data_IF_756233776509
#
_entry.id   IF_756233776509
#
_cell.length_a   1.000
_cell.length_b   1.000
_cell.length_c   1.000
_cell.angle_alpha   90.00
_cell.angle_beta   90.00
_cell.angle_gamma   90.00
#
_symmetry.space_group_name_H-M   'P 1'
#
loop_
_entity.id
_entity.type
_entity.pdbx_description
1 polymer ?
#
# COMPACT_ATOMS: atom_id res chain seq x y z
N UNK A 1 -9.48 -47.76 25.55
CA UNK A 1 -8.20 -47.16 24.74
C UNK A 1 -8.10 -46.53 25.69
N UNK A 2 -6.55 -46.44 26.48
CA UNK A 2 -5.72 -46.21 27.65
C UNK A 2 -5.74 -44.40 27.04
N UNK A 3 -6.39 -43.74 28.23
CA UNK A 3 -6.29 -42.09 28.43
C UNK A 3 -5.13 -41.49 27.86
N UNK A 4 -3.99 -41.75 28.17
CA UNK A 4 -2.70 -41.42 27.52
C UNK A 4 -2.30 -41.85 26.57
N UNK A 5 -3.00 -42.62 25.50
CA UNK A 5 -3.17 -42.83 24.12
C UNK A 5 -3.67 -41.78 23.35
N UNK A 6 -4.93 -41.47 23.75
CA UNK A 6 -5.65 -40.25 23.05
C UNK A 6 -5.22 -39.03 23.30
N UNK A 7 -4.55 -38.65 24.36
CA UNK A 7 -4.09 -37.33 24.77
C UNK A 7 -2.70 -37.32 23.57
N UNK A 8 -1.46 -38.70 23.26
CA UNK A 8 -0.96 -38.67 22.52
C UNK A 8 -0.94 -38.09 21.12
N UNK A 9 -2.12 -38.98 21.15
CA UNK A 9 -2.73 -39.08 19.74
C UNK A 9 -3.02 -37.30 19.47
N UNK A 10 -4.21 -36.85 20.00
CA UNK A 10 -4.22 -35.41 19.60
C UNK A 10 -3.19 -34.72 19.78
N UNK A 11 -2.08 -34.65 20.89
CA UNK A 11 -1.10 -33.63 20.50
C UNK A 11 0.04 -33.91 18.93
N UNK A 12 0.29 -35.13 18.61
CA UNK A 12 0.55 -35.58 17.23
C UNK A 12 -0.17 -34.90 16.07
N UNK A 13 -1.11 -34.90 16.41
CA UNK A 13 -2.16 -34.32 15.24
C UNK A 13 -2.52 -33.02 15.19
N UNK A 14 -2.92 -32.45 16.94
CA UNK A 14 -2.50 -30.40 16.86
C UNK A 14 -1.25 -30.23 16.60
N UNK A 15 -0.81 -30.33 16.70
CA UNK A 15 0.97 -29.90 16.92
C UNK A 15 1.44 -29.81 15.12
N UNK A 16 1.29 -30.47 14.29
CA UNK A 16 1.13 -29.91 13.17
C UNK A 16 0.24 -29.73 12.24
N UNK A 17 -1.05 -29.75 12.13
CA UNK A 17 -2.02 -28.77 12.10
C UNK A 17 -2.11 -26.99 12.54
N UNK A 18 -1.60 -26.56 13.70
CA UNK A 18 -1.17 -25.35 14.24
C UNK A 18 0.17 -25.10 14.03
N UNK A 19 1.28 -26.03 13.38
CA UNK A 19 2.56 -25.13 12.36
C UNK A 19 1.78 -25.15 11.22
N UNK A 20 1.34 -25.86 10.36
CA UNK A 20 0.60 -26.02 9.19
C UNK A 20 -0.21 -24.35 9.43
N UNK A 21 -1.14 -24.87 9.64
CA UNK A 21 -1.89 -23.37 9.79
C UNK A 21 -1.14 -21.82 10.31
N UNK A 22 -0.06 -22.10 11.28
CA UNK A 22 1.15 -20.65 10.75
C UNK A 22 2.09 -20.59 9.91
N UNK A 23 2.34 -21.97 9.41
CA UNK A 23 3.55 -21.44 8.26
C UNK A 23 2.65 -21.26 6.59
N UNK A 24 1.32 -21.69 6.34
CA UNK A 24 0.87 -21.45 5.42
C UNK A 24 1.17 -19.67 5.24
N UNK A 25 0.38 -19.31 6.09
CA UNK A 25 0.24 -17.68 5.47
C UNK A 25 1.51 -17.05 5.98
N UNK A 26 2.80 -17.70 5.91
CA UNK A 26 3.98 -16.48 6.12
C UNK A 26 4.79 -17.38 5.13
N UNK A 27 4.80 -18.58 4.81
CA UNK A 27 5.17 -18.92 3.40
C UNK A 27 4.19 -18.41 2.08
N UNK A 28 2.97 -18.07 2.32
CA UNK A 28 2.49 -17.76 0.99
C UNK A 28 2.78 -15.91 1.25
N UNK A 29 3.26 -15.28 1.92
CA UNK A 29 3.31 -13.98 1.60
C UNK A 29 4.93 -13.99 1.28
N UNK A 30 5.78 -14.60 1.82
CA UNK A 30 7.40 -14.35 1.58
C UNK A 30 6.76 -15.13 -0.01
N UNK A 31 6.34 -15.84 -0.34
CA UNK A 31 6.06 -15.86 -2.19
C UNK A 31 5.72 -15.20 -3.05
N UNK A 32 4.80 -14.03 -2.40
CA UNK A 32 3.87 -12.92 -2.74
C UNK A 32 5.14 -11.90 -3.55
N UNK A 33 5.91 -11.47 -2.42
CA UNK A 33 6.79 -10.97 -2.39
C UNK A 33 8.23 -11.15 -3.20
N UNK A 34 9.11 -12.30 -2.93
CA UNK A 34 9.88 -12.74 -3.84
C UNK A 34 9.18 -12.44 -5.18
N UNK A 35 8.31 -12.87 -5.72
CA UNK A 35 7.68 -12.62 -7.10
C UNK A 35 7.22 -11.36 -7.39
N UNK A 36 7.26 -10.47 -6.44
CA UNK A 36 6.86 -8.91 -7.32
C UNK A 36 8.03 -8.07 -7.43
N UNK A 37 9.07 -8.07 -6.64
CA UNK A 37 10.34 -7.98 -7.22
C UNK A 37 10.47 -6.54 -6.65
N UNK A 38 11.39 -5.93 -6.98
CA UNK A 38 11.79 -4.49 -6.90
C UNK A 38 12.04 -3.11 -8.16
N UNK A 39 10.94 -2.14 -8.48
CA UNK A 39 11.16 -1.07 -9.03
C UNK A 39 12.65 -0.79 -8.91
N UNK A 40 13.41 0.17 -9.76
CA UNK A 40 14.13 1.01 -10.09
C UNK A 40 14.10 2.71 -10.20
N UNK A 41 13.49 2.61 -10.91
CA UNK A 41 12.82 4.21 -11.81
C UNK A 41 11.21 4.28 -11.20
N UNK A 42 10.75 5.24 -10.54
CA UNK A 42 9.62 5.74 -10.69
C UNK A 42 9.28 7.33 -10.29
N UNK A 43 8.62 7.42 -11.07
CA UNK A 43 8.28 9.22 -11.80
C UNK A 43 6.87 9.33 -11.64
N UNK A 44 6.10 9.95 -10.81
CA UNK A 44 5.04 10.44 -10.69
C UNK A 44 4.23 12.14 -10.99
N UNK A 45 3.44 12.12 -11.80
CA UNK A 45 2.97 13.30 -11.91
C UNK A 45 0.95 13.65 -11.63
N UNK A 46 0.76 14.77 -11.18
CA UNK A 46 -0.10 14.73 -10.31
C UNK A 46 -1.30 15.62 -11.26
N UNK A 47 -1.24 14.59 -12.05
CA UNK A 47 -2.70 15.42 -13.87
C UNK A 47 -3.88 15.53 -13.52
N UNK A 48 -4.35 15.67 -12.03
CA UNK A 48 -6.05 15.67 -11.82
C UNK A 48 -6.26 16.09 -10.16
N UNK A 49 -6.65 16.88 -9.36
CA UNK A 49 -6.80 17.05 -7.95
C UNK A 49 -7.57 18.66 -7.87
N UNK A 50 -8.03 18.65 -7.03
CA UNK A 50 -8.96 20.04 -6.55
C UNK A 50 -7.86 21.17 -5.98
N UNK A 51 -6.46 20.84 -5.99
CA UNK A 51 -5.74 21.95 -5.61
C UNK A 51 -4.55 22.31 -6.51
N UNK A 52 -4.34 23.45 -6.94
CA UNK A 52 -3.82 24.02 -7.80
C UNK A 52 -2.01 23.85 -7.38
N UNK A 53 -1.40 23.48 -8.34
CA UNK A 53 0.82 23.38 -8.79
C UNK A 53 1.14 24.34 -9.21
N UNK A 54 0.64 24.22 -10.73
CA UNK A 54 1.70 24.51 -11.71
C UNK A 54 0.07 25.45 -12.32
N UNK A 55 0.81 26.98 -12.90
CA UNK A 55 -0.23 27.62 -13.29
C UNK A 55 -0.42 27.34 -15.21
N UNK A 56 -1.92 27.18 -15.20
CA UNK A 56 -2.45 27.11 -16.91
C UNK A 56 -3.02 25.77 -16.43
N UNK A 57 -3.03 24.86 -15.90
CA UNK A 57 -3.61 23.45 -15.92
C UNK A 57 -4.91 23.89 -14.79
N UNK A 58 -5.94 22.54 -15.75
CA UNK A 58 -7.38 22.94 -15.03
C UNK A 58 -7.28 22.02 -13.70
N UNK A 59 -8.15 22.64 -12.35
CA UNK A 59 -8.22 21.84 -11.29
C UNK A 59 -9.94 21.65 -10.82
N UNK A 60 -9.94 20.38 -10.79
CA UNK A 60 -11.32 19.96 -10.34
C UNK A 60 -11.54 19.11 -9.22
N UNK A 61 -12.70 18.70 -8.95
CA UNK A 61 -12.92 17.36 -8.08
C UNK A 61 -12.66 15.93 -8.11
N UNK A 62 -11.53 15.53 -7.93
CA UNK A 62 -11.04 13.82 -8.10
C UNK A 62 -9.62 14.01 -8.15
N UNK A 63 -9.20 12.86 -8.45
CA UNK A 63 -7.79 12.57 -8.63
C UNK A 63 -7.38 11.65 -9.63
N UNK A 64 -5.98 11.85 -10.14
CA UNK A 64 -5.29 11.12 -10.78
C UNK A 64 -3.98 11.59 -10.98
N UNK A 65 -3.44 10.18 -10.97
CA UNK A 65 -1.76 10.39 -11.33
C UNK A 65 -1.29 9.31 -12.43
N UNK A 66 -0.68 9.89 -13.12
CA UNK A 66 0.19 9.52 -14.37
C UNK A 66 1.51 8.94 -13.49
N UNK A 67 2.19 7.30 -13.68
CA UNK A 67 3.26 7.18 -12.75
C UNK A 67 3.93 6.15 -14.15
N UNK A 68 5.11 6.65 -13.91
CA UNK A 68 5.88 5.78 -14.90
C UNK A 68 7.20 4.57 -13.54
N UNK A 69 7.21 3.56 -14.05
CA UNK A 69 7.70 2.68 -13.22
C UNK A 69 8.77 1.79 -14.57
N UNK A 70 10.11 2.19 -14.05
CA UNK A 70 10.98 1.00 -15.10
C UNK A 70 10.00 1.65 -16.53
N UNK A 71 9.74 0.70 -16.95
CA UNK A 71 9.44 0.60 -18.76
C UNK A 71 7.76 0.73 -18.68
N UNK A 72 7.50 0.39 -17.49
CA UNK A 72 5.51 0.53 -17.54
C UNK A 72 5.07 2.09 -17.22
N UNK A 73 4.05 2.04 -18.20
CA UNK A 73 3.70 3.48 -18.02
C UNK A 73 1.86 3.27 -17.24
N UNK A 74 1.66 3.57 -16.14
CA UNK A 74 0.38 3.37 -15.98
C UNK A 74 -0.53 4.50 -14.83
N UNK A 75 -2.07 4.94 -14.96
CA UNK A 75 -2.43 5.57 -14.54
C UNK A 75 -3.68 5.26 -13.36
N UNK A 76 -3.44 6.18 -11.91
CA UNK A 76 -3.73 5.39 -10.92
C UNK A 76 -5.03 6.52 -10.83
N UNK A 77 -6.15 6.13 -10.67
CA UNK A 77 -7.73 6.63 -11.02
C UNK A 77 -7.65 7.93 -12.16
N UNK A 78 -8.99 8.19 -12.45
CA UNK A 78 -8.97 9.24 -13.94
C UNK A 78 -9.63 10.62 -13.72
N UNK A 79 -9.66 10.91 -12.51
CA UNK A 79 -10.61 11.96 -12.25
C UNK A 79 -11.94 12.17 -12.59
N UNK A 80 -12.93 13.35 -12.22
CA UNK A 80 -14.06 13.10 -12.62
C UNK A 80 -14.14 13.90 -14.04
N UNK A 81 -13.56 14.05 -14.41
CA UNK A 81 -13.87 14.45 -16.07
C UNK A 81 -12.93 14.35 -16.94
N UNK A 82 -12.62 13.48 -18.14
CA UNK A 82 -12.27 13.19 -19.15
C UNK A 82 -11.72 14.25 -20.35
N UNK A 83 -12.43 15.04 -20.52
CA UNK A 83 -11.63 16.73 -21.10
C UNK A 83 -10.75 17.25 -20.25
N UNK A 84 -11.14 17.14 -18.57
CA UNK A 84 -9.47 17.89 -18.02
C UNK A 84 -8.78 16.93 -17.78
N UNK A 85 -8.79 15.97 -17.58
CA UNK A 85 -7.95 14.90 -17.65
C UNK A 85 -7.02 14.76 -18.99
N UNK A 86 -7.62 14.85 -19.82
CA UNK A 86 -6.47 14.35 -21.45
C UNK A 86 -5.37 16.09 -21.67
N UNK A 87 -6.32 17.58 -21.43
CA UNK A 87 -6.17 18.26 -21.43
C UNK A 87 -5.00 18.63 -20.84
N UNK A 88 -5.21 18.33 -19.54
CA UNK A 88 -4.31 18.39 -18.46
C UNK A 88 -2.57 17.50 -18.73
N UNK A 89 -3.02 16.19 -19.27
CA UNK A 89 -1.71 15.87 -19.82
C UNK A 89 -1.24 16.09 -20.88
N UNK A 90 -2.23 16.79 -21.96
CA UNK A 90 -1.23 17.41 -23.16
C UNK A 90 -0.53 18.36 -22.76
N UNK A 91 -0.49 19.02 -21.64
CA UNK A 91 -0.02 20.29 -21.41
C UNK A 91 0.62 20.20 -20.56
N UNK A 92 0.93 18.87 -20.05
CA UNK A 92 2.32 18.67 -18.89
C UNK A 92 3.21 17.56 -20.03
N UNK A 93 2.88 17.40 -21.48
CA UNK A 93 3.42 16.61 -23.21
C UNK A 93 3.72 15.31 -22.24
N UNK A 94 2.60 14.70 -21.49
CA UNK A 94 1.87 13.10 -21.01
C UNK A 94 1.24 12.60 -22.23
N UNK A 95 1.65 11.31 -22.54
CA UNK A 95 1.14 11.03 -23.89
C UNK A 95 -0.59 9.65 -23.44
N UNK A 96 -1.46 9.92 -23.71
CA UNK A 96 -2.47 9.19 -22.91
C UNK A 96 -2.32 8.05 -23.82
N UNK A 97 -1.99 7.94 -24.84
CA UNK A 97 -1.81 6.85 -25.97
C UNK A 97 -0.16 5.40 -25.27
N UNK A 98 0.50 6.26 -24.61
CA UNK A 98 1.39 5.50 -23.73
C UNK A 98 1.11 4.54 -23.15
N UNK A 99 -0.02 5.06 -21.99
CA UNK A 99 -0.49 4.40 -20.93
C UNK A 99 -1.12 2.79 -21.25
N UNK A 100 0.02 1.79 -20.57
CA UNK A 100 -0.15 0.36 -20.52
C UNK A 100 -1.68 -0.09 -19.57
N UNK A 101 -1.53 0.53 -18.49
CA UNK A 101 -2.22 0.10 -17.14
C UNK A 101 -2.88 1.13 -16.57
N UNK A 102 -4.51 0.78 -16.11
CA UNK A 102 -5.19 1.71 -15.63
C UNK A 102 -5.37 1.61 -14.16
N UNK A 103 -5.25 1.57 -12.91
CA UNK A 103 -5.66 1.50 -11.86
C UNK A 103 -6.88 2.10 -11.21
N UNK A 104 -7.77 1.39 -10.82
CA UNK A 104 -8.61 2.33 -10.10
C UNK A 104 -8.88 1.57 -8.90
N UNK A 105 -9.10 2.75 -7.86
CA UNK A 105 -9.36 2.84 -5.95
C UNK A 105 -10.09 2.25 -6.06
N UNK A 106 -11.50 3.09 -6.22
CA UNK A 106 -13.08 2.45 -6.56
C UNK A 106 -13.64 2.96 -7.00
N UNK A 107 -15.26 2.96 -7.10
CA UNK A 107 -16.30 3.39 -7.94
C UNK A 107 -16.69 4.74 -7.70
N UNK A 108 -16.28 5.53 -7.21
CA UNK A 108 -16.81 7.32 -7.81
C UNK A 108 -16.50 8.22 -8.28
N UNK A 109 -17.38 8.83 -9.06
CA UNK A 109 -17.20 9.55 -10.37
C UNK A 109 -15.99 10.26 -10.09
N UNK A 110 -15.91 11.31 -9.09
CA UNK A 110 -14.30 11.64 -8.92
C UNK A 110 -13.06 10.97 -8.84
N UNK A 111 -13.51 9.35 -9.52
CA UNK A 111 -12.11 8.79 -9.40
C UNK A 111 -12.12 8.19 -10.84
N UNK A 112 -13.36 7.73 -11.54
CA UNK A 112 -13.69 6.97 -12.46
C UNK A 112 -14.34 8.01 -13.76
N UNK A 113 -14.55 8.84 -13.55
CA UNK A 113 -14.97 9.82 -14.94
C UNK A 113 -14.58 10.18 -15.74
N UNK A 114 -13.01 10.28 -15.60
CA UNK A 114 -12.28 10.34 -16.77
C UNK A 114 -11.91 9.10 -17.65
N UNK A 115 -12.58 7.63 -17.45
CA UNK A 115 -12.07 6.59 -18.20
C UNK A 115 -12.39 6.17 -19.15
N UNK A 116 -13.68 6.54 -19.14
CA UNK A 116 -14.25 6.17 -20.89
C UNK A 116 -13.67 7.56 -21.85
N UNK A 117 -13.63 8.56 -21.47
CA UNK A 117 -12.62 9.65 -22.37
C UNK A 117 -11.21 8.89 -22.89
N UNK A 118 -10.52 8.11 -21.98
CA UNK A 118 -9.01 8.07 -22.19
C UNK A 118 -9.27 6.61 -23.02
N UNK A 119 -10.62 5.68 -22.78
CA UNK A 119 -10.50 4.67 -23.56
C UNK A 119 -10.77 5.20 -25.41
N UNK A 120 -11.77 6.27 -25.34
CA UNK A 120 -11.78 6.52 -26.61
C UNK A 120 -10.32 6.91 -27.57
N UNK A 121 -8.94 7.27 -27.08
CA UNK A 121 -7.80 7.38 -27.35
C UNK A 121 -7.05 6.13 -27.34
N UNK A 122 -7.21 5.48 -26.41
CA UNK A 122 -6.30 4.13 -25.93
C UNK A 122 -7.43 2.69 -25.41
N UNK A 123 -7.91 2.23 -26.49
CA UNK A 123 -8.62 1.24 -26.06
C UNK A 123 -8.32 -0.11 -25.53
N UNK A 124 -6.77 0.00 -25.69
CA UNK A 124 -5.48 -1.50 -25.63
C UNK A 124 -5.55 -1.20 -24.23
N UNK A 125 -6.30 -0.92 -23.26
CA UNK A 125 -5.52 -0.69 -21.68
C UNK A 125 -5.65 -1.75 -20.91
N UNK A 126 -5.03 -2.34 -19.65
CA UNK A 126 -5.46 -2.78 -18.64
C UNK A 126 -6.15 -2.48 -18.25
N UNK A 127 -7.67 -2.51 -17.49
CA UNK A 127 -8.04 -1.96 -16.33
C UNK A 127 -7.83 -2.94 -15.16
N UNK A 128 -7.23 -2.48 -13.94
CA UNK A 128 -7.21 -3.44 -12.84
C UNK A 128 -8.13 -2.36 -11.67
N UNK A 129 -9.45 -2.82 -11.28
CA UNK A 129 -10.11 -2.57 -10.51
C UNK A 129 -10.94 -3.18 -9.64
N UNK A 130 -11.59 -3.45 -7.98
CA UNK A 130 -12.33 -3.67 -7.58
C UNK A 130 -13.00 -5.12 -7.64
N UNK A 131 -12.68 -6.32 -7.59
CA UNK A 131 -14.29 -7.02 -7.76
C UNK A 131 -15.60 -6.63 -7.57
N UNK A 132 -15.85 -6.07 -6.53
CA UNK A 132 -16.81 -5.24 -6.32
C UNK A 132 -17.51 -4.47 -6.88
N UNK A 133 -16.67 -3.84 -8.08
CA UNK A 133 -17.40 -2.96 -8.98
C UNK A 133 -19.06 -3.52 -9.47
N UNK A 134 -19.83 -2.12 -9.98
CA UNK A 134 -20.89 -3.06 -10.70
C UNK A 134 -20.48 -3.58 -12.01
N UNK A 135 -21.23 -4.72 -12.44
CA UNK A 135 -21.17 -5.48 -13.17
C UNK A 135 -21.41 -4.84 -14.65
N UNK A 136 -22.04 -3.43 -14.88
CA UNK A 136 -22.40 -2.59 -16.06
C UNK A 136 -21.18 -2.17 -16.47
N UNK A 137 -20.92 -1.64 -14.99
CA UNK A 137 -19.32 -0.53 -15.30
C UNK A 137 -17.86 -1.76 -16.01
N UNK A 138 -17.95 -2.48 -15.39
CA UNK A 138 -17.33 -3.45 -16.15
C UNK A 138 -17.37 -4.02 -17.49
N UNK A 139 -18.83 -4.24 -17.92
CA UNK A 139 -19.22 -4.44 -19.16
C UNK A 139 -18.79 -3.47 -20.33
N UNK A 140 -18.81 -2.05 -19.67
CA UNK A 140 -18.72 -0.85 -20.44
C UNK A 140 -17.29 -0.68 -20.76
N UNK A 141 -16.46 -0.98 -19.76
CA UNK A 141 -15.08 -1.11 -20.23
C UNK A 141 -14.70 -2.10 -20.93
N UNK A 142 -14.98 -2.91 -21.08
CA UNK A 142 -14.71 -3.82 -22.15
C UNK A 142 -15.44 -4.16 -23.47
N UNK A 143 -16.72 -3.43 -23.68
CA UNK A 143 -17.57 -3.26 -25.03
C UNK A 143 -16.60 -1.76 -25.52
N UNK A 144 -15.85 -1.41 -25.25
CA UNK A 144 -14.77 0.07 -25.23
C UNK A 144 -13.27 -0.70 -26.02
N UNK A 145 -12.96 -1.99 -25.78
CA UNK A 145 -12.06 -2.71 -25.97
C UNK A 145 -10.98 -2.59 -25.49
N UNK A 146 -11.15 -2.35 -23.96
CA UNK A 146 -10.57 -2.39 -22.63
C UNK A 146 -10.75 -3.83 -21.89
N UNK A 147 -9.03 -4.27 -21.75
CA UNK A 147 -9.50 -5.66 -20.80
C UNK A 147 -9.50 -5.44 -19.20
N UNK A 148 -9.92 -6.01 -18.57
CA UNK A 148 -10.41 -6.29 -17.40
C UNK A 148 -9.37 -6.87 -16.35
N UNK A 149 -9.18 -6.68 -15.17
CA UNK A 149 -8.29 -7.66 -14.19
C UNK A 149 -9.28 -7.56 -12.99
N UNK A 150 -10.22 -8.20 -12.29
CA UNK A 150 -10.94 -8.25 -11.31
C UNK A 150 -10.12 -8.14 -10.26
N UNK A 151 -9.81 -7.25 -8.85
CA UNK A 151 -8.72 -7.55 -8.23
C UNK A 151 -9.83 -8.18 -6.51
N UNK A 152 -9.56 -8.72 -5.73
CA UNK A 152 -10.27 -8.98 -4.77
C UNK A 152 -9.15 -9.28 -3.88
N UNK A 153 -8.18 -9.93 -4.40
CA UNK A 153 -6.94 -10.06 -3.06
C UNK A 153 -5.56 -9.37 -3.62
N UNK A 154 -4.77 -9.55 -2.91
CA UNK A 154 -2.99 -8.43 -3.49
C UNK A 154 -2.86 -8.91 -4.98
N UNK A 155 -2.96 -8.43 -5.68
CA UNK A 155 -2.11 -8.59 -7.18
C UNK A 155 -0.95 -8.10 -7.82
N UNK A 156 -0.11 -8.82 -8.09
CA UNK A 156 0.98 -8.10 -9.35
C UNK A 156 0.54 -7.50 -10.19
N UNK A 157 1.15 -6.35 -10.44
CA UNK A 157 0.71 -5.64 -12.12
C UNK A 157 1.83 -5.67 -12.81
N UNK A 158 3.06 -5.58 -12.43
CA UNK A 158 4.43 -6.17 -12.77
C UNK A 158 5.37 -5.97 -11.83
N UNK A 159 6.70 -6.11 -12.39
CA UNK A 159 8.06 -5.96 -11.48
C UNK A 159 7.79 -4.33 -10.78
N UNK A 160 8.09 -5.02 -9.25
CA UNK A 160 7.67 -3.81 -8.65
C UNK A 160 6.82 -3.14 -7.91
N UNK A 161 5.66 -3.56 -8.40
CA UNK A 161 4.41 -2.85 -8.86
C UNK A 161 3.15 -3.96 -8.54
N UNK A 162 2.28 -3.80 -7.54
CA UNK A 162 1.13 -4.28 -7.23
C UNK A 162 0.16 -3.47 -6.73
N UNK A 163 -1.31 -4.41 -5.93
CA UNK A 163 -2.13 -3.31 -5.68
C UNK A 163 -2.30 -4.14 -4.03
N UNK A 164 -3.14 -3.97 -3.17
CA UNK A 164 -3.35 -4.39 -1.96
C UNK A 164 -4.44 -4.82 -2.12
N UNK A 165 -5.04 -5.74 -3.03
CA UNK A 165 -6.18 -6.21 -2.80
C UNK A 165 -7.71 -5.70 -2.14
N UNK A 166 -8.90 -5.36 -2.43
CA UNK A 166 -10.02 -4.72 -1.87
C UNK A 166 -9.96 -4.98 -0.43
N UNK A 167 -10.05 -3.47 0.29
CA UNK A 167 -10.43 -3.53 1.52
C UNK A 167 -11.90 -2.51 1.92
N UNK A 168 -12.30 -3.06 2.75
CA UNK A 168 -14.06 -2.34 3.29
C UNK A 168 -13.49 -1.47 4.20
N UNK A 169 -14.35 -0.06 3.77
CA UNK A 169 -14.97 0.50 4.62
C UNK A 169 -15.39 1.77 4.50
N UNK A 170 -16.82 2.33 5.49
CA UNK A 170 -16.88 3.52 5.25
C UNK A 170 -18.61 2.98 4.41
N UNK A 171 -18.26 1.54 3.59
CA UNK A 171 -19.60 1.53 2.62
C UNK A 171 -18.75 1.25 1.19
N UNK A 172 -17.59 1.34 1.10
CA UNK A 172 -16.88 1.30 -0.02
C UNK A 172 -15.86 0.08 0.00
N UNK A 173 -15.71 -0.43 -1.25
CA UNK A 173 -14.52 -1.55 -1.74
C UNK A 173 -13.84 -0.42 -2.05
N UNK A 174 -12.35 -0.78 -1.62
CA UNK A 174 -11.43 -0.11 -2.44
C UNK A 174 -9.82 -0.43 -2.23
N UNK A 175 -9.20 -0.45 -3.31
CA UNK A 175 -7.57 -0.41 -3.37
C UNK A 175 -6.75 0.54 -3.57
N UNK A 176 -5.20 0.40 -3.17
CA UNK A 176 -4.23 1.30 -2.98
C UNK A 176 -3.19 0.45 -4.12
N UNK A 177 -2.37 1.51 -4.80
CA UNK A 177 -1.23 0.91 -5.60
C UNK A 177 -0.35 1.24 -4.36
N UNK A 178 0.89 0.22 -4.41
CA UNK A 178 1.74 -0.41 -3.89
C UNK A 178 3.02 -0.28 -5.31
N UNK A 179 4.13 0.30 -4.75
CA UNK A 179 5.23 0.16 -5.74
C UNK A 179 6.50 0.01 -4.79
N UNK A 180 6.88 -0.96 -5.04
CA UNK A 180 8.14 -1.52 -3.93
C UNK A 180 9.52 -1.14 -4.67
N UNK A 181 10.25 -0.45 -4.55
CA UNK A 181 11.62 -0.10 -4.43
C UNK A 181 12.99 -0.28 -3.57
N UNK A 182 13.80 -0.37 -3.76
CA UNK A 182 15.12 -0.83 -2.42
C UNK A 182 15.26 0.47 -1.65
N UNK A 183 14.79 1.62 -2.02
CA UNK A 183 14.95 3.00 -1.03
C UNK A 183 13.48 2.53 0.10
N UNK A 184 12.40 1.50 0.15
CA UNK A 184 11.08 1.68 0.30
C UNK A 184 9.96 1.48 -0.62
N UNK A 185 8.80 1.21 0.20
CA UNK A 185 7.58 1.39 -0.60
C UNK A 185 6.80 2.29 -0.52
N UNK A 186 6.23 2.55 -1.97
CA UNK A 186 5.54 3.76 -2.14
C UNK A 186 3.95 3.57 -2.12
N UNK A 187 3.07 4.03 -1.45
CA UNK A 187 1.77 3.84 -1.26
C UNK A 187 0.95 4.51 -1.77
N UNK A 188 0.16 4.74 -2.95
CA UNK A 188 -0.99 5.61 -3.48
C UNK A 188 -2.08 5.34 -3.08
N UNK A 189 -3.17 5.68 -2.75
CA UNK A 189 -4.57 6.09 -2.18
C UNK A 189 -5.94 6.89 -2.77
N UNK A 190 -7.16 6.66 -3.18
CA UNK A 190 -7.67 7.50 -4.21
C UNK A 190 -7.92 8.06 -2.99
N UNK A 191 -9.41 7.23 -2.32
CA UNK A 191 -9.52 8.47 -1.24
C UNK A 191 -9.25 7.97 0.03
N UNK A 192 -9.15 6.80 0.40
CA UNK A 192 -9.14 6.19 1.50
C UNK A 192 -10.17 6.22 2.76
N UNK A 193 -11.48 5.54 2.08
CA UNK A 193 -12.87 4.92 2.50
C UNK A 193 -12.48 4.17 3.50
N UNK A 194 -11.59 3.24 3.50
CA UNK A 194 -11.59 2.17 4.63
C UNK A 194 -10.67 2.36 5.98
N UNK A 195 -10.00 4.00 6.08
CA UNK A 195 -8.94 4.56 6.40
C UNK A 195 -7.90 4.37 5.95
N UNK A 196 -6.84 5.75 5.75
CA UNK A 196 -5.62 5.48 5.37
C UNK A 196 -4.65 4.80 6.05
N UNK A 197 -4.79 5.00 7.32
CA UNK A 197 -4.13 4.28 8.75
C UNK A 197 -4.37 2.44 8.07
N UNK A 198 -5.31 1.85 7.85
CA UNK A 198 -5.33 0.33 7.54
C UNK A 198 -4.91 0.62 5.94
N UNK A 199 -5.12 0.81 5.32
CA UNK A 199 -4.14 0.90 4.01
C UNK A 199 -2.47 0.93 4.24
N UNK A 200 -1.72 2.07 5.07
CA UNK A 200 -0.64 2.32 5.46
C UNK A 200 -0.55 0.55 6.30
N UNK A 201 -1.10 -0.32 6.78
CA UNK A 201 -1.03 -0.99 7.64
C UNK A 201 -1.26 -2.30 7.01
N UNK A 202 -2.06 -2.49 6.16
CA UNK A 202 -1.74 -3.20 5.15
C UNK A 202 -0.89 -3.44 4.19
N UNK A 203 -0.32 -2.60 3.91
CA UNK A 203 0.82 -2.28 3.12
C UNK A 203 2.30 -2.75 3.45
N UNK A 204 1.94 -2.14 4.47
CA UNK A 204 3.43 -2.39 5.61
C UNK A 204 3.56 -4.05 5.49
N UNK A 205 2.23 -4.55 5.61
CA UNK A 205 2.25 -6.38 6.15
C UNK A 205 2.49 -6.82 5.00
N UNK A 206 1.88 -6.34 3.98
CA UNK A 206 2.30 -7.08 2.38
C UNK A 206 3.51 -7.26 2.03
N UNK A 207 4.25 -5.58 2.67
CA UNK A 207 5.47 -5.86 1.48
C UNK A 207 6.68 -5.97 2.41
N UNK A 208 6.52 -5.80 3.74
CA UNK A 208 8.00 -6.02 4.90
C UNK A 208 8.56 -5.04 4.58
N UNK A 209 8.49 -3.82 4.04
CA UNK A 209 9.41 -2.85 3.61
C UNK A 209 9.20 -1.74 4.63
N UNK A 210 9.93 -0.80 4.91
CA UNK A 210 9.72 0.89 5.00
C UNK A 210 8.83 1.30 4.46
N UNK A 211 7.96 1.81 4.64
CA UNK A 211 6.86 3.20 4.00
C UNK A 211 7.63 4.30 3.66
N UNK A 212 8.05 4.19 2.28
CA UNK A 212 8.95 5.64 1.89
C UNK A 212 8.09 6.69 1.85
N UNK A 213 7.03 6.38 1.05
CA UNK A 213 6.12 7.50 0.73
C UNK A 213 4.19 7.13 1.13
N UNK A 214 3.44 7.69 1.33
CA UNK A 214 2.29 7.43 1.42
C UNK A 214 1.33 9.14 0.82
N UNK A 215 0.99 9.36 -0.22
CA UNK A 215 0.22 9.67 -1.74
C UNK A 215 -1.15 9.37 -1.97
N UNK A 216 -1.65 10.26 -1.90
CA UNK A 216 -3.47 10.92 -2.26
C UNK A 216 -4.57 11.32 -1.12
N UNK A 217 -5.31 11.05 -1.85
CA UNK A 217 -6.45 11.35 -0.76
C UNK A 217 -6.40 10.25 0.27
N UNK A 218 -6.65 11.10 1.51
CA UNK A 218 -7.10 10.33 2.70
C UNK A 218 -8.42 10.61 3.37
N UNK A 219 -9.40 10.99 2.82
CA UNK A 219 -10.42 10.79 3.14
C UNK A 219 -10.51 11.58 4.79
N UNK A 220 -10.30 12.75 5.02
CA UNK A 220 -9.94 13.70 6.10
C UNK A 220 -10.40 15.25 6.28
N UNK A 221 -10.98 15.77 5.27
CA UNK A 221 -11.60 16.84 4.44
C UNK A 221 -13.25 16.17 6.13
N UNK A 222 -13.26 17.60 6.91
CA UNK A 222 -14.35 17.53 8.30
C UNK A 222 -14.03 16.23 8.96
N UNK A 223 -12.53 15.38 9.45
CA UNK A 223 -12.11 15.32 10.40
C UNK A 223 -12.02 15.94 11.60
N UNK A 224 -12.02 15.25 12.64
CA UNK A 224 -11.82 16.23 13.77
C UNK A 224 -10.03 16.21 14.21
N UNK A 225 -9.77 17.09 14.45
CA UNK A 225 -8.21 17.54 14.88
C UNK A 225 -7.70 16.11 15.96
N UNK A 226 -7.90 15.70 16.66
CA UNK A 226 -7.92 14.55 17.46
C UNK A 226 -7.52 13.43 16.17
N UNK A 227 -8.39 13.04 15.67
CA UNK A 227 -8.73 11.60 14.31
C UNK A 227 -7.69 11.78 13.71
N UNK A 228 -7.28 13.19 12.89
CA UNK A 228 -5.90 13.44 12.60
C UNK A 228 -4.86 13.24 13.07
N UNK A 229 -4.41 13.59 14.43
CA UNK A 229 -3.26 13.39 14.68
C UNK A 229 -3.18 11.42 15.41
N UNK A 230 -4.28 11.20 15.70
CA UNK A 230 -3.64 10.07 15.83
C UNK A 230 -3.45 9.21 14.58
N UNK A 231 -4.04 9.58 12.91
CA UNK A 231 -3.60 8.92 11.94
C UNK A 231 -2.03 9.51 11.76
N UNK A 232 -1.58 10.78 11.85
CA UNK A 232 0.10 11.10 11.90
C UNK A 232 0.65 9.81 13.18
N UNK A 233 -0.19 9.87 14.47
CA UNK A 233 1.27 8.59 15.22
C UNK A 233 1.02 7.79 14.34
N UNK A 234 0.29 7.21 14.09
CA UNK A 234 0.13 5.79 12.98
C UNK A 234 1.19 5.86 11.93
N UNK A 235 0.95 6.74 11.27
CA UNK A 235 2.38 6.99 10.09
C UNK A 235 3.53 7.12 11.01
N UNK A 236 4.03 7.30 12.11
CA UNK A 236 5.43 7.49 12.21
C UNK A 236 5.11 6.08 13.21
N UNK A 237 4.73 5.27 13.69
CA UNK A 237 4.68 4.17 14.44
C UNK A 237 4.65 3.40 12.65
N UNK A 238 4.32 3.20 11.86
CA UNK A 238 5.10 2.41 10.49
C UNK A 238 6.18 3.03 9.80
N UNK A 239 6.67 4.17 10.32
CA UNK A 239 8.13 4.79 9.91
C UNK A 239 7.42 5.44 8.41
N UNK A 240 6.58 5.77 8.56
CA UNK A 240 6.40 6.11 7.09
C UNK A 240 7.16 7.90 6.96
N UNK A 241 7.85 7.80 6.10
CA UNK A 241 9.09 8.87 6.05
C UNK A 241 8.39 9.87 5.41
N UNK A 242 7.63 9.55 3.87
CA UNK A 242 6.94 11.14 3.57
C UNK A 242 5.72 10.94 3.51
N UNK A 243 4.79 12.15 3.51
CA UNK A 243 3.22 12.45 3.47
C UNK A 243 2.80 13.21 2.14
N UNK A 244 1.55 13.09 1.50
CA UNK A 244 1.34 13.46 -0.05
C UNK A 244 0.02 13.87 0.00
N UNK A 245 -0.47 14.10 1.32
CA UNK A 245 -1.71 14.25 1.58
C UNK A 245 -2.40 15.45 0.36
N UNK A 246 -3.17 14.94 -0.86
CA UNK A 246 -4.14 15.62 -1.70
C UNK A 246 -5.32 15.84 -1.97
N UNK A 247 -6.32 16.33 -2.76
CA UNK A 247 -7.48 15.49 -3.13
C UNK A 247 -8.68 15.67 -2.16
N UNK A 248 -9.20 15.07 -1.64
CA UNK A 248 -10.59 14.58 -0.49
C UNK A 248 -9.13 14.89 1.05
N UNK A 249 -8.33 15.31 1.30
CA UNK A 249 -7.68 15.41 2.66
C UNK A 249 -8.36 16.56 3.36
N UNK A 250 -8.11 17.62 2.62
CA UNK A 250 -8.64 19.27 3.42
C UNK A 250 -7.85 19.56 4.04
N UNK A 251 -8.28 20.94 4.11
CA UNK A 251 -6.56 21.89 4.28
C UNK A 251 -6.89 21.22 6.27
N UNK A 252 -7.51 21.42 6.64
CA UNK A 252 -7.12 20.41 8.43
C UNK A 252 -5.84 19.23 8.50
N UNK A 253 -5.95 18.84 7.95
CA UNK A 253 -5.25 17.71 7.63
C UNK A 253 -4.17 18.25 6.85
N UNK A 254 -3.91 18.19 5.56
CA UNK A 254 -2.63 19.35 4.76
C UNK A 254 -1.74 19.94 6.05
N UNK A 255 -2.62 20.93 6.85
CA UNK A 255 -1.56 21.72 7.87
C UNK A 255 -1.19 20.59 9.03
N UNK A 256 -1.66 20.17 9.71
CA UNK A 256 -1.54 19.47 10.74
C UNK A 256 -0.34 18.52 9.92
N UNK A 257 -0.54 17.63 9.04
CA UNK A 257 0.55 16.82 7.82
C UNK A 257 1.82 17.83 7.71
N UNK A 258 1.42 19.14 7.63
CA UNK A 258 2.98 19.75 6.92
C UNK A 258 3.52 20.37 8.62
N UNK A 259 2.69 20.28 9.75
CA UNK A 259 3.19 20.80 10.88
C UNK A 259 4.19 19.71 11.57
N UNK A 260 3.63 18.15 11.53
CA UNK A 260 3.85 16.91 12.08
C UNK A 260 5.54 16.61 11.50
N UNK A 261 5.63 16.59 9.84
CA UNK A 261 6.11 15.87 8.79
C UNK A 261 7.69 17.04 8.45
N UNK A 262 6.99 18.57 8.68
CA UNK A 262 7.96 19.15 7.55
C UNK A 262 7.72 19.32 6.31
N UNK A 263 9.16 19.26 6.02
CA UNK A 263 9.66 19.60 4.43
C UNK A 263 9.30 17.69 3.77
N UNK A 264 9.11 16.77 4.89
CA UNK A 264 8.96 15.88 4.35
C UNK A 264 7.26 15.51 3.91
N UNK A 265 6.33 16.55 4.15
CA UNK A 265 5.22 16.86 4.11
C UNK A 265 5.16 17.62 2.42
N UNK A 266 4.50 16.73 1.31
CA UNK A 266 4.22 17.24 0.44
C UNK A 266 3.63 18.03 0.03
N UNK A 267 2.96 19.54 0.16
CA UNK A 267 1.56 19.62 -0.63
C UNK A 267 1.84 20.16 -1.77
N UNK A 268 1.20 19.06 -2.65
CA UNK A 268 1.22 18.81 -3.99
C UNK A 268 -0.34 18.92 -4.46
N UNK A 269 -0.43 19.14 -5.79
CA UNK A 269 -1.81 19.71 -6.53
C UNK A 269 -1.02 19.90 -8.01
N UNK A 270 -2.27 19.63 -9.02
CA UNK A 270 -2.16 19.79 -10.40
C UNK A 270 -0.65 20.29 -11.08
N UNK A 271 -0.56 19.72 -11.53
CA UNK A 271 0.93 19.41 -12.45
C UNK A 271 2.33 19.48 -11.32
N UNK A 272 2.39 19.06 -10.32
CA UNK A 272 2.98 18.60 -9.21
C UNK A 272 3.67 17.31 -9.71
N UNK A 273 5.23 17.16 -9.94
CA UNK A 273 5.59 15.95 -10.00
C UNK A 273 7.02 15.87 -9.37
N UNK A 274 7.67 14.50 -9.20
CA UNK A 274 8.76 13.71 -8.64
C UNK A 274 8.85 12.81 -9.41
N UNK A 275 10.20 12.47 -8.99
CA UNK A 275 11.00 10.82 -9.02
C UNK A 275 11.46 10.26 -7.80
N UNK A 276 11.78 8.86 -7.98
CA UNK A 276 12.28 8.51 -6.89
C UNK A 276 13.42 8.86 -6.29
N UNK A 277 14.30 9.48 -6.81
CA UNK A 277 15.45 9.88 -6.92
C UNK A 277 15.28 11.35 -5.84
N UNK A 278 13.97 12.20 -6.05
CA UNK A 278 13.72 13.34 -4.96
C UNK A 278 13.47 13.21 -3.77
N UNK A 279 12.69 11.93 -3.62
CA UNK A 279 12.64 11.84 -2.33
C UNK A 279 13.85 11.05 -1.72
N UNK A 280 14.81 10.62 -1.95
CA UNK A 280 16.17 9.92 -1.44
C UNK A 280 17.09 10.77 -1.74
N UNK A 281 17.44 11.68 -2.09
CA UNK A 281 18.53 12.60 -1.72
C UNK A 281 18.39 13.69 -0.93
N UNK A 282 18.45 13.87 0.04
CA UNK A 282 19.15 15.00 0.95
C UNK A 282 19.97 15.67 0.19
N UNK A 283 19.95 17.35 0.36
CA UNK A 283 20.87 17.87 -0.39
C UNK A 283 22.59 17.76 -0.29
N UNK A 284 23.33 17.15 -0.77
CA UNK A 284 24.77 16.62 -0.52
C UNK A 284 25.52 17.97 -0.54
N UNK A 285 25.17 18.63 0.75
CA UNK A 285 26.54 19.53 1.13
C UNK A 285 27.74 19.28 0.63
N UNK A 286 28.24 20.02 -0.55
CA UNK A 286 29.91 19.21 -0.52
C UNK A 286 30.73 20.46 0.62
N UNK A 287 30.62 19.65 1.12
CA UNK A 287 32.24 20.35 2.41
C UNK A 287 33.33 18.92 1.44
N UNK A 288 33.91 19.85 0.83
CA UNK A 288 35.46 19.36 0.19
C UNK A 288 36.10 19.18 1.64
N UNK A 289 36.64 18.37 1.66
CA UNK A 289 38.17 17.88 2.11
C UNK A 289 38.35 16.27 1.75
N UNK A 290 39.24 16.48 1.23
CA UNK A 290 40.39 15.35 0.48
C UNK A 290 40.87 14.50 2.10
N UNK A 291 40.77 13.50 1.73
CA UNK A 291 41.76 12.77 2.54
C UNK A 291 42.00 11.13 2.45
N UNK A 292 42.54 10.37 2.28
CA UNK A 292 43.23 9.37 1.08
C UNK A 292 43.00 8.17 2.51
N UNK A 293 42.99 7.08 1.83
CA UNK A 293 43.39 5.51 2.93
C UNK A 293 42.84 5.14 3.94
N UNK A 294 42.20 3.64 4.24
CA UNK A 294 42.83 2.67 4.14
C UNK A 294 41.78 1.89 4.26
N UNK A 295 41.98 0.68 3.71
CA UNK A 295 41.37 -0.90 3.59
C UNK A 295 41.61 -1.18 4.92
N UNK A 296 40.88 -1.44 5.81
CA UNK A 296 41.19 -2.95 6.80
C UNK A 296 39.90 -3.44 7.03
N UNK A 297 39.72 -4.93 6.30
CA UNK A 297 38.54 -6.07 7.05
C UNK A 297 38.73 -6.09 8.41
N UNK A 298 37.21 -5.78 8.64
CA UNK A 298 36.85 -6.62 10.19
C UNK A 298 35.57 -6.91 9.87
N UNK A 299 35.44 -8.45 10.34
CA UNK A 299 34.66 -8.96 10.30
C UNK A 299 33.78 -8.60 11.57
N UNK A 300 32.14 -8.26 11.47
CA UNK A 300 31.21 -7.89 12.30
C UNK A 300 29.92 -8.73 12.15
N UNK A 301 29.90 -10.15 12.91
CA UNK A 301 28.51 -10.55 12.98
C UNK A 301 27.62 -10.13 12.33
N UNK A 302 26.20 -10.84 12.22
CA UNK A 302 25.07 -10.66 12.27
C UNK A 302 24.16 -9.97 13.52
N UNK A 303 23.32 -9.15 13.45
CA UNK A 303 22.43 -8.64 14.59
C UNK A 303 21.16 -9.93 14.51
N UNK A 304 21.37 -10.39 16.16
CA UNK A 304 20.50 -11.37 16.39
C UNK A 304 18.99 -10.92 16.31
N UNK A 305 18.42 -11.81 15.85
CA UNK A 305 16.65 -11.89 16.33
C UNK A 305 16.34 -11.69 17.76
N UNK A 306 15.58 -10.53 17.95
CA UNK A 306 15.16 -9.98 19.35
C UNK A 306 14.56 -11.35 20.38
N UNK A 307 15.56 -11.56 21.37
CA UNK A 307 14.69 -12.54 22.51
C UNK A 307 13.75 -12.32 22.95
N UNK A 308 12.60 -11.14 22.89
CA UNK A 308 11.74 -11.03 22.74
C UNK A 308 9.94 -12.00 22.17
N UNK A 309 10.18 -11.73 21.64
CA UNK A 309 9.38 -12.45 20.74
C UNK A 309 9.09 -14.24 21.10
N UNK A 310 10.88 -14.88 21.39
CA UNK A 310 10.78 -16.19 21.21
C UNK A 310 10.24 -16.57 23.17
N UNK A 311 9.87 -15.52 23.87
CA UNK A 311 9.91 -15.91 24.96
C UNK A 311 8.71 -15.69 25.37
N UNK A 312 7.64 -14.54 24.52
CA UNK A 312 6.45 -14.69 24.45
C UNK A 312 5.70 -16.18 23.91
N UNK A 313 5.92 -16.99 22.81
CA UNK A 313 5.51 -17.90 22.41
C UNK A 313 5.90 -19.10 22.98
N UNK A 314 7.04 -19.22 23.99
CA UNK A 314 6.75 -20.06 25.11
C UNK A 314 6.37 -19.66 26.18
N UNK A 315 5.93 -18.88 26.69
CA UNK A 315 5.17 -18.53 27.98
C UNK A 315 4.03 -18.81 27.45
N UNK A 316 3.45 -18.70 26.24
CA UNK A 316 1.93 -19.02 25.67
C UNK A 316 1.77 -20.36 25.60
N UNK A 317 2.99 -21.49 25.32
CA UNK A 317 3.22 -22.70 25.13
C UNK A 317 2.93 -23.36 26.67
N UNK A 318 3.60 -22.60 27.53
CA UNK A 318 4.10 -23.47 28.99
C UNK A 318 2.63 -23.38 29.82
N UNK A 319 1.55 -22.47 29.42
CA UNK A 319 0.38 -22.11 29.80
C UNK A 319 -0.95 -23.10 29.41
N UNK A 320 -0.45 -23.00 27.21
CA UNK A 320 -1.14 -24.46 26.98
C UNK A 320 -0.94 -25.81 27.33
N UNK A 321 -0.10 -26.33 27.70
CA UNK A 321 0.83 -27.16 28.14
C UNK A 321 -0.39 -27.38 30.02
N UNK A 322 0.29 -26.79 30.54
CA UNK A 322 -0.37 -26.12 31.88
C UNK A 322 -1.55 -26.74 31.89
N UNK A 323 -2.67 -26.37 31.01
CA UNK A 323 -4.17 -26.38 31.29
C UNK A 323 -4.44 -27.56 30.82
N UNK A 324 -3.50 -27.66 29.75
CA UNK A 324 -3.78 -29.36 29.46
C UNK A 324 -3.57 -30.72 30.37
N UNK A 325 -2.30 -30.26 31.16
CA UNK A 325 -1.86 -31.07 32.17
C UNK A 325 -3.64 -31.44 33.64
N UNK A 326 -3.44 -30.09 34.02
CA UNK A 326 -4.43 -29.67 34.79
C UNK A 326 -6.24 -30.47 34.34
N UNK A 327 -6.37 -30.50 33.15
CA UNK A 327 -7.31 -31.21 32.42
C UNK A 327 -7.18 -32.68 32.72
N UNK A 328 -6.22 -33.47 31.85
CA UNK A 328 -5.79 -34.51 32.01
C UNK A 328 -6.36 -35.41 33.47
N UNK A 329 -5.76 -34.25 34.61
CA UNK A 329 -5.36 -34.85 35.92
C UNK A 329 -6.74 -34.83 37.17
N UNK A 330 -8.06 -34.20 36.62
CA UNK A 330 -9.49 -33.90 36.73
C UNK A 330 -9.93 -35.18 36.16
N UNK A 331 -9.45 -35.22 34.42
CA UNK A 331 -10.45 -36.40 34.34
C UNK A 331 -9.64 -37.66 34.37
N UNK A 332 -8.37 -38.17 34.87
CA UNK A 332 -8.33 -39.27 36.07
C UNK A 332 -8.54 -39.57 37.08
N UNK A 333 -8.53 -38.19 37.90
CA UNK A 333 -9.22 -38.38 38.98
C UNK A 333 -10.66 -38.54 39.29
N UNK A 334 -11.59 -38.07 38.60
CA UNK A 334 -13.25 -38.50 38.32
C UNK A 334 -13.23 -40.04 37.48
N UNK A 335 -12.11 -40.16 36.68
CA UNK A 335 -12.40 -41.79 36.34
C UNK A 335 -12.28 -42.94 37.22
N UNK A 336 -11.62 -42.63 38.21
CA UNK A 336 -10.49 -43.37 39.14
C UNK A 336 -10.88 -43.36 40.94
N UNK A 337 -12.23 -42.64 40.86
CA UNK A 337 -13.29 -42.51 42.10
C UNK A 337 -14.94 -43.74 42.11
#
# INVERSE_FOLDING_TARGET
MNTYRLCLLVLLFTAPLITSLYEAPLYQRETFLVNAGYANNVKVYVVYDNNPYLSGLAVSWGLSLYIVVDDLVLLFDTGGNGDILLENMRKLGLDPSSIDVVVLSHIHGDHVGGLFKLLEVNPNITVYLPESFPVDFKNRIVSMGARIVEVKEPTVISKGVMTTGEIYGNGVYEQALIIITHSGTLVFTGCAHPGVDKIVSRAAELTGTKILLVGGGFHLAGSSEDRIKSIINTFKEYGVEYVMPIHCSGDLARQLFKEAYGDKCILAGVGYSFTLQDLIETPIEYTTTTTKSIYTASNTTKPGLGTTALVSAFLVWAILFTVVLIVIIIVYKKTHR
#
